data_IF_162208942133
#
_entry.id   IF_162208942133
#
_cell.length_a   1.000
_cell.length_b   1.000
_cell.length_c   1.000
_cell.angle_alpha   90.00
_cell.angle_beta   90.00
_cell.angle_gamma   90.00
#
_symmetry.space_group_name_H-M   'P 1'
#
loop_
_entity.id
_entity.type
_entity.pdbx_description
1 polymer ?
#
# COMPACT_ATOMS: atom_id res chain seq x y z
N UNK A 1 10.02 -14.15 -16.27
CA UNK A 1 10.16 -13.34 -14.90
C UNK A 1 9.17 -13.80 -13.69
N UNK A 2 9.40 -13.62 -12.48
CA UNK A 2 8.23 -13.77 -11.47
C UNK A 2 7.10 -12.90 -11.51
N UNK A 3 6.38 -12.98 -10.82
CA UNK A 3 5.16 -12.37 -11.02
C UNK A 3 5.55 -10.69 -9.30
N UNK A 4 5.25 -9.94 -10.11
CA UNK A 4 5.66 -8.67 -9.34
C UNK A 4 4.68 -8.37 -8.00
N UNK A 5 4.51 -8.03 -7.04
CA UNK A 5 3.71 -7.61 -5.53
C UNK A 5 3.64 -6.05 -5.69
N UNK A 6 2.56 -5.73 -5.84
CA UNK A 6 2.45 -3.92 -5.40
C UNK A 6 2.02 -3.62 -4.54
N UNK A 7 2.44 -3.70 -2.92
CA UNK A 7 1.30 -3.13 -2.21
C UNK A 7 1.34 -1.96 -2.10
N UNK A 8 -0.32 -1.02 -2.26
CA UNK A 8 -0.27 0.31 -1.90
C UNK A 8 -0.01 0.95 -0.72
N UNK A 9 0.51 1.55 -0.44
CA UNK A 9 0.99 2.46 0.61
C UNK A 9 0.55 3.98 0.89
N UNK A 10 -0.05 4.58 2.10
CA UNK A 10 -0.16 5.64 2.32
C UNK A 10 1.30 6.08 2.89
N UNK A 11 2.22 5.58 2.79
CA UNK A 11 3.35 6.08 3.41
C UNK A 11 3.55 6.61 4.58
N UNK A 12 2.80 6.11 5.78
CA UNK A 12 2.75 6.40 7.21
C UNK A 12 3.60 5.69 7.86
N UNK A 13 3.81 6.34 9.31
CA UNK A 13 4.89 5.72 9.84
C UNK A 13 4.91 3.91 10.33
N UNK A 14 3.60 3.67 10.18
CA UNK A 14 3.77 2.25 10.46
C UNK A 14 4.08 1.17 9.54
N UNK A 15 3.75 2.05 7.99
CA UNK A 15 3.75 1.07 6.76
C UNK A 15 5.43 0.96 6.43
N UNK A 16 5.89 2.10 6.79
CA UNK A 16 7.41 2.73 6.58
C UNK A 16 7.94 1.89 6.78
N UNK A 17 7.93 1.62 8.43
CA UNK A 17 8.15 0.64 9.61
C UNK A 17 7.99 -0.97 8.88
N UNK A 18 7.42 -1.18 9.11
CA UNK A 18 6.55 -2.12 8.36
C UNK A 18 7.66 -3.11 6.89
N UNK A 19 7.44 -2.01 5.97
CA UNK A 19 8.50 -2.30 4.49
C UNK A 19 10.16 -1.91 5.03
N UNK A 20 10.36 -1.40 5.70
CA UNK A 20 12.39 -1.43 6.27
C UNK A 20 12.45 -2.55 6.80
N UNK A 21 11.47 -3.12 7.40
CA UNK A 21 11.48 -4.44 8.52
C UNK A 21 11.63 -6.14 7.43
N UNK A 22 11.33 -6.21 6.15
CA UNK A 22 10.94 -6.78 5.25
C UNK A 22 12.39 -7.45 4.88
N UNK A 23 12.28 -8.72 5.56
CA UNK A 23 13.23 -9.80 4.82
C UNK A 23 13.81 -9.90 3.70
N UNK A 24 15.16 -10.35 3.21
CA UNK A 24 15.63 -10.49 2.05
C UNK A 24 14.43 -11.38 0.81
N UNK A 25 14.03 -12.55 1.55
CA UNK A 25 12.69 -13.06 0.60
C UNK A 25 11.42 -12.08 0.38
N UNK A 26 10.96 -11.40 1.26
CA UNK A 26 9.74 -10.48 1.45
C UNK A 26 10.26 -9.08 0.67
N UNK A 27 10.94 -8.79 0.32
CA UNK A 27 11.72 -7.79 -0.69
C UNK A 27 11.70 -8.00 -1.94
N UNK A 28 11.92 -9.50 -2.06
CA UNK A 28 12.61 -9.99 -3.63
C UNK A 28 10.98 -9.85 -4.54
N UNK A 29 10.90 -9.09 -5.59
CA UNK A 29 9.40 -9.07 -6.36
C UNK A 29 9.16 -7.93 -6.06
N UNK A 30 8.95 -7.40 -5.17
CA UNK A 30 7.84 -6.05 -4.33
C UNK A 30 8.43 -4.94 -5.18
N UNK A 31 7.47 -3.90 -5.41
CA UNK A 31 7.54 -2.83 -5.90
C UNK A 31 6.18 -1.95 -5.05
N UNK A 32 6.70 -1.36 -3.91
CA UNK A 32 5.71 -0.65 -3.41
C UNK A 32 5.38 0.53 -4.30
N UNK A 33 4.30 0.53 -4.34
CA UNK A 33 3.46 1.89 -4.62
C UNK A 33 2.55 2.62 -3.51
N UNK A 34 3.45 3.85 -3.85
CA UNK A 34 3.27 4.78 -2.33
C UNK A 34 2.51 6.02 -3.29
N UNK A 35 1.28 6.16 -2.29
CA UNK A 35 0.42 7.27 -2.35
C UNK A 35 0.85 8.25 -1.58
N UNK A 36 1.05 9.64 -2.01
CA UNK A 36 1.44 10.20 -0.72
C UNK A 36 0.40 11.47 -0.79
N UNK A 37 0.44 12.09 0.80
CA UNK A 37 -0.78 12.77 0.70
C UNK A 37 -0.39 13.94 1.26
N UNK A 38 -0.52 15.35 1.21
CA UNK A 38 0.32 16.45 1.69
C UNK A 38 0.47 16.29 3.17
N UNK A 39 -0.73 15.69 3.85
CA UNK A 39 -0.17 15.51 5.42
C UNK A 39 1.46 14.34 5.65
N UNK A 40 1.78 13.63 4.75
CA UNK A 40 2.89 13.21 4.96
C UNK A 40 4.31 13.60 4.03
N UNK A 41 3.82 14.84 3.24
CA UNK A 41 4.66 15.37 2.95
C UNK A 41 5.05 16.66 3.57
N UNK A 42 6.11 16.70 4.21
CA UNK A 42 6.86 17.84 4.72
C UNK A 42 8.34 17.80 5.47
N UNK A 43 8.60 18.68 5.36
CA UNK A 43 9.77 18.69 6.43
C UNK A 43 10.06 17.85 7.39
N UNK A 44 11.34 17.83 8.01
CA UNK A 44 11.48 17.03 9.71
C UNK A 44 10.69 17.96 10.88
N UNK A 45 9.65 16.92 11.23
CA UNK A 45 8.85 17.82 12.14
C UNK A 45 9.98 18.39 13.49
N UNK A 46 9.85 19.82 13.66
CA UNK A 46 11.12 20.55 14.60
C UNK A 46 10.96 19.29 15.81
N UNK A 47 11.87 18.80 16.40
CA UNK A 47 12.21 18.00 18.07
C UNK A 47 12.25 19.67 18.26
N UNK A 48 11.71 19.24 19.70
CA UNK A 48 11.85 19.76 20.71
C UNK A 48 13.41 20.24 20.87
N UNK A 49 13.81 21.34 21.40
CA UNK A 49 15.27 21.44 21.03
C UNK A 49 15.38 21.00 22.63
N UNK A 50 17.04 20.22 21.80
CA UNK A 50 18.14 19.65 22.65
C UNK A 50 19.11 20.33 22.74
N UNK A 51 19.65 21.18 23.39
CA UNK A 51 20.95 22.31 23.18
C UNK A 51 22.13 21.65 22.35
N UNK A 52 21.86 21.38 21.18
CA UNK A 52 23.01 21.40 20.52
C UNK A 52 23.02 22.13 19.34
N UNK A 53 23.58 22.97 18.75
CA UNK A 53 23.50 24.25 17.59
C UNK A 53 24.45 23.62 16.87
N UNK A 54 23.90 22.36 15.64
CA UNK A 54 24.74 22.14 14.42
C UNK A 54 23.65 23.13 13.43
N UNK A 55 24.64 23.97 12.35
CA UNK A 55 24.03 24.66 11.30
C UNK A 55 23.84 23.71 10.21
N UNK A 56 23.05 23.05 10.44
CA UNK A 56 22.26 21.93 9.26
C UNK A 56 21.06 23.01 8.50
N UNK A 57 21.06 23.28 7.37
CA UNK A 57 19.76 24.10 6.74
C UNK A 57 18.97 22.74 6.61
N UNK A 58 17.38 23.03 7.08
CA UNK A 58 16.42 21.76 7.14
C UNK A 58 16.35 21.59 5.69
N UNK A 59 16.37 20.34 5.38
CA UNK A 59 16.16 19.65 4.50
C UNK A 59 14.54 19.92 3.43
N UNK A 60 14.18 20.61 2.38
CA UNK A 60 13.14 20.75 1.80
C UNK A 60 12.30 19.41 1.83
N UNK A 61 10.96 20.07 1.76
CA UNK A 61 10.04 18.17 1.55
C UNK A 61 10.31 17.33 0.95
N UNK A 62 10.87 17.59 -0.08
CA UNK A 62 10.90 16.56 -1.16
C UNK A 62 12.74 16.15 -0.96
N UNK A 63 13.38 16.42 -0.60
CA UNK A 63 14.95 16.09 -0.21
C UNK A 63 14.42 14.82 1.11
N UNK A 64 14.08 15.56 2.06
CA UNK A 64 13.56 14.71 3.16
C UNK A 64 12.49 13.79 2.43
N UNK A 65 11.89 13.38 1.74
CA UNK A 65 10.92 12.24 1.59
C UNK A 65 11.85 11.75 0.54
N UNK A 66 12.81 12.13 -0.19
CA UNK A 66 13.84 11.08 -0.87
C UNK A 66 14.95 10.65 0.17
N UNK A 67 15.10 11.05 0.27
CA UNK A 67 15.99 10.61 1.85
C UNK A 67 15.25 9.41 2.22
N UNK A 68 14.26 10.04 3.09
CA UNK A 68 13.13 8.71 3.77
C UNK A 68 12.95 7.50 2.79
N UNK A 69 12.81 7.43 1.85
CA UNK A 69 12.16 6.46 0.71
C UNK A 69 13.95 5.58 0.66
N UNK A 70 15.40 6.57 0.07
CA UNK A 70 16.20 5.69 0.76
C UNK A 70 16.77 5.20 2.04
N UNK A 71 15.80 5.57 2.85
CA UNK A 71 16.63 4.93 4.55
C UNK A 71 15.45 3.65 4.66
N UNK A 72 14.21 3.73 3.70
CA UNK A 72 13.04 3.13 3.98
C UNK A 72 13.44 1.66 3.28
N UNK A 73 13.47 1.95 1.61
CA UNK A 73 13.10 1.14 0.73
C UNK A 73 14.48 0.85 -0.06
N UNK A 74 15.26 1.89 -0.20
CA UNK A 74 16.72 2.20 -0.96
C UNK A 74 16.36 1.99 -2.49
N UNK A 75 17.17 2.04 -3.16
CA UNK A 75 17.25 2.35 -4.63
C UNK A 75 16.42 1.37 -5.62
N UNK A 76 15.44 0.30 -5.59
CA UNK A 76 14.86 -0.36 -5.93
C UNK A 76 14.12 0.43 -6.53
N UNK A 77 13.12 0.19 -7.47
CA UNK A 77 12.06 0.57 -8.48
C UNK A 77 10.92 0.77 -7.01
N UNK A 78 9.92 2.23 -7.27
CA UNK A 78 8.67 2.51 -6.65
C UNK A 78 8.00 3.17 -7.26
N UNK A 79 6.85 3.00 -7.23
CA UNK A 79 5.70 3.73 -7.70
C UNK A 79 5.60 5.13 -7.08
N UNK A 80 5.12 5.98 -7.38
CA UNK A 80 4.72 7.18 -6.40
C UNK A 80 3.61 7.76 -7.19
N UNK A 81 2.27 7.85 -6.69
CA UNK A 81 1.21 8.62 -6.84
C UNK A 81 0.89 10.14 -5.88
N UNK A 82 1.64 11.04 -6.16
CA UNK A 82 1.61 12.29 -5.65
C UNK A 82 0.35 13.54 -6.48
N UNK A 83 -0.60 12.97 -6.36
CA UNK A 83 -1.45 13.89 -7.03
C UNK A 83 -2.54 14.33 -6.22
N UNK A 84 -2.29 14.21 -5.02
CA UNK A 84 -2.95 14.88 -3.49
C UNK A 84 -1.69 16.20 -2.98
N UNK A 85 -0.81 16.08 -3.81
CA UNK A 85 0.28 16.81 -2.66
C UNK A 85 -0.22 18.89 -3.59
N UNK A 86 0.12 20.00 -3.08
CA UNK A 86 -0.15 21.35 -3.37
C UNK A 86 0.72 21.13 -4.96
N UNK A 87 -0.11 22.42 -5.86
CA UNK A 87 -0.09 22.47 -7.13
C UNK A 87 -0.15 24.03 -6.86
N UNK A 88 0.51 24.53 -8.14
CA UNK A 88 0.27 25.72 -8.36
C UNK A 88 -0.54 25.58 -10.38
N UNK A 89 -0.54 26.62 -10.68
CA UNK A 89 -1.44 27.09 -12.16
C UNK A 89 -0.32 25.96 -13.03
N UNK A 90 1.09 26.20 -12.81
CA UNK A 90 2.56 25.85 -13.67
C UNK A 90 3.07 25.08 -12.82
N UNK A 91 3.08 24.54 -11.83
CA UNK A 91 3.94 23.69 -11.23
C UNK A 91 3.05 22.35 -10.25
N UNK A 92 3.78 21.39 -10.14
CA UNK A 92 3.74 20.46 -8.90
C UNK A 92 5.14 19.95 -8.56
N UNK A 93 4.61 19.22 -7.09
CA UNK A 93 5.46 18.87 -6.10
C UNK A 93 6.29 17.52 -6.80
N UNK A 94 5.83 16.87 -7.45
CA UNK A 94 6.44 15.73 -8.26
C UNK A 94 7.59 16.08 -8.89
N UNK A 95 7.59 17.35 -9.51
CA UNK A 95 8.85 17.89 -10.30
C UNK A 95 10.40 17.89 -9.52
N UNK A 96 9.78 18.63 -8.40
CA UNK A 96 11.16 18.62 -7.17
C UNK A 96 11.58 17.26 -6.59
N UNK A 97 10.30 16.64 -6.19
CA UNK A 97 10.68 15.19 -5.56
C UNK A 97 11.21 14.20 -6.77
N UNK A 98 11.22 14.12 -7.61
CA UNK A 98 12.16 13.56 -9.57
C UNK A 98 13.51 14.43 -9.07
N UNK A 99 13.40 15.45 -8.63
CA UNK A 99 14.87 15.86 -9.09
C UNK A 99 15.72 15.44 -8.29
N UNK A 100 15.04 15.11 -6.76
CA UNK A 100 15.61 14.83 -4.84
C UNK A 100 15.90 13.24 -5.25
N UNK A 101 15.05 12.70 -5.45
CA UNK A 101 15.08 11.03 -5.60
C UNK A 101 16.25 10.87 -7.29
N UNK A 102 16.10 11.20 -8.05
CA UNK A 102 17.83 11.30 -9.11
C UNK A 102 18.93 11.79 -8.24
N UNK A 103 18.54 13.00 -7.49
CA UNK A 103 19.81 13.26 -6.89
C UNK A 103 20.51 12.04 -6.05
N UNK A 104 19.66 11.23 -5.18
CA UNK A 104 20.27 10.26 -4.56
C UNK A 104 20.50 8.92 -5.59
N UNK A 105 19.68 8.96 -6.94
CA UNK A 105 20.10 7.48 -7.54
C UNK A 105 18.92 6.70 -7.28
N UNK A 106 17.39 6.93 -6.96
CA UNK A 106 16.61 5.96 -6.47
C UNK A 106 15.73 5.77 -8.09
N UNK A 107 15.38 4.81 -7.94
CA UNK A 107 14.20 4.53 -8.95
C UNK A 107 12.83 4.71 -8.81
N UNK A 108 12.77 6.49 -8.91
CA UNK A 108 11.12 6.82 -8.85
C UNK A 108 10.68 6.43 -10.27
N UNK A 109 8.99 5.56 -10.27
CA UNK A 109 8.52 5.34 -11.59
C UNK A 109 6.92 6.40 -10.91
N UNK A 110 6.14 7.64 -11.80
CA UNK A 110 5.38 8.18 -11.94
C UNK A 110 4.49 7.43 -11.91
N UNK A 111 3.10 8.00 -10.88
CA UNK A 111 2.06 6.90 -10.74
C UNK A 111 0.81 7.84 -11.17
N UNK A 112 -0.49 7.96 -11.64
CA UNK A 112 -1.51 8.35 -12.03
C UNK A 112 -2.51 8.44 -12.12
N UNK A 113 -3.88 8.68 -12.27
CA UNK A 113 -5.10 8.67 -12.56
C UNK A 113 -5.56 9.36 -14.13
N UNK A 114 -6.80 8.67 -14.72
CA UNK A 114 -7.89 9.64 -15.33
C UNK A 114 -7.93 10.62 -14.58
N UNK A 115 -8.23 11.56 -15.08
CA UNK A 115 -9.37 12.92 -14.93
C UNK A 115 -8.46 13.36 -13.57
N UNK A 116 -7.11 13.56 -13.72
CA UNK A 116 -6.60 14.28 -13.12
C UNK A 116 -6.16 15.66 -13.28
N UNK A 117 -5.77 16.59 -12.14
CA UNK A 117 -5.67 17.59 -12.85
C UNK A 117 -4.49 18.35 -13.86
N UNK A 118 -4.58 19.65 -14.45
CA UNK A 118 -3.79 19.88 -15.75
C UNK A 118 -2.28 19.77 -15.04
N UNK A 119 -2.47 20.81 -14.02
CA UNK A 119 -0.85 20.87 -13.39
C UNK A 119 -0.46 19.33 -13.34
N UNK A 120 -0.55 18.58 -12.50
CA UNK A 120 -0.10 17.36 -12.01
C UNK A 120 -0.22 16.43 -13.69
N UNK A 121 -1.28 17.09 -14.74
CA UNK A 121 -0.99 15.70 -15.82
C UNK A 121 0.59 16.06 -16.68
N UNK A 122 0.93 17.42 -16.60
CA UNK A 122 1.77 18.20 -17.41
C UNK A 122 3.20 17.67 -16.46
N UNK A 123 2.80 17.71 -14.60
CA UNK A 123 4.52 17.04 -14.63
C UNK A 123 4.21 15.41 -14.50
N UNK A 124 3.09 14.87 -15.15
CA UNK A 124 3.77 13.23 -14.95
C UNK A 124 4.16 13.20 -16.43
N UNK A 125 4.08 13.71 -17.75
CA UNK A 125 4.52 14.47 -18.95
C UNK A 125 5.77 14.59 -19.19
N UNK A 126 6.41 15.78 -18.38
CA UNK A 126 7.79 15.95 -17.84
C UNK A 126 8.54 14.86 -17.18
N UNK A 127 7.93 14.50 -16.41
CA UNK A 127 8.97 13.24 -15.65
C UNK A 127 9.14 11.81 -16.60
N UNK A 128 8.23 11.41 -17.59
CA UNK A 128 8.37 10.70 -18.77
C UNK A 128 9.19 11.23 -19.41
N UNK A 129 9.08 12.31 -19.88
CA UNK A 129 10.38 12.73 -20.67
C UNK A 129 11.88 13.10 -20.59
N UNK A 130 11.51 12.90 -19.14
CA UNK A 130 13.11 13.74 -18.30
C UNK A 130 13.60 12.38 -17.84
N UNK A 131 13.04 11.54 -17.66
CA UNK A 131 13.51 10.40 -16.81
C UNK A 131 13.57 9.20 -17.69
N UNK A 132 12.42 9.11 -18.62
CA UNK A 132 12.40 7.77 -19.41
C UNK A 132 11.88 6.15 -18.65
N UNK A 133 11.15 6.57 -18.01
CA UNK A 133 11.45 5.37 -16.86
C UNK A 133 9.97 4.69 -16.67
N UNK A 134 8.84 5.32 -17.70
CA UNK A 134 7.52 5.13 -17.73
C UNK A 134 7.12 5.51 -16.82
N UNK A 135 5.84 5.35 -16.98
CA UNK A 135 4.53 6.12 -16.21
C UNK A 135 3.73 4.79 -15.68
N UNK A 136 3.28 4.80 -14.17
CA UNK A 136 2.07 4.06 -13.79
C UNK A 136 0.69 4.68 -14.16
N UNK A 137 -0.27 3.98 -14.93
CA UNK A 137 -1.70 4.46 -14.79
C UNK A 137 -2.22 3.75 -13.95
N UNK A 138 -3.25 4.29 -12.98
CA UNK A 138 -4.14 3.70 -12.20
C UNK A 138 -5.60 3.62 -12.70
N UNK A 139 -6.34 2.78 -12.81
CA UNK A 139 -7.54 2.92 -13.47
C UNK A 139 -8.73 2.07 -12.68
N UNK A 140 -9.75 2.68 -12.27
CA UNK A 140 -10.98 1.42 -11.43
C UNK A 140 -11.78 0.61 -12.54
N UNK A 141 -12.60 0.06 -12.05
CA UNK A 141 -13.17 -1.09 -13.24
C UNK A 141 -14.25 -0.50 -14.00
N UNK A 142 -14.97 0.67 -13.64
CA UNK A 142 -15.84 1.54 -15.07
C UNK A 142 -14.74 1.83 -16.14
N UNK A 143 -13.20 2.55 -15.81
CA UNK A 143 -12.23 3.39 -16.40
C UNK A 143 -11.67 1.49 -17.06
N UNK A 144 -11.56 0.73 -16.68
CA UNK A 144 -11.19 -0.50 -17.29
C UNK A 144 -11.87 -0.78 -18.32
N UNK A 145 -13.36 -1.34 -18.03
CA UNK A 145 -14.54 -1.50 -19.19
C UNK A 145 -14.29 -0.69 -20.22
N UNK A 146 -14.31 0.79 -20.12
CA UNK A 146 -14.50 1.58 -20.86
C UNK A 146 -13.24 1.78 -21.94
N UNK A 147 -12.11 1.13 -21.43
CA UNK A 147 -10.40 1.80 -22.02
C UNK A 147 -11.08 1.79 -23.78
N UNK A 148 -11.37 1.96 -24.65
CA UNK A 148 -11.57 1.72 -25.60
C UNK A 148 -11.87 3.27 -25.78
N UNK A 149 -12.75 3.67 -25.16
CA UNK A 149 -13.28 5.10 -25.13
C UNK A 149 -11.81 6.63 -24.87
N UNK A 150 -10.68 5.88 -23.98
CA UNK A 150 -9.71 6.96 -23.80
C UNK A 150 -8.17 6.18 -23.69
N UNK A 151 -8.30 5.14 -24.25
CA UNK A 151 -6.67 4.73 -24.79
C UNK A 151 -6.03 5.05 -26.11
N UNK A 152 -6.54 5.64 -26.93
CA UNK A 152 -6.10 6.15 -27.93
C UNK A 152 -5.59 7.89 -27.50
N UNK A 153 -6.59 8.12 -26.94
CA UNK A 153 -5.85 9.39 -26.24
C UNK A 153 -5.19 9.62 -25.04
N UNK A 154 -4.58 8.42 -24.83
CA UNK A 154 -3.70 8.36 -23.79
C UNK A 154 -2.50 8.82 -24.40
N UNK A 155 -2.01 10.04 -23.37
CA UNK A 155 -0.43 10.75 -24.41
C UNK A 155 0.81 9.87 -24.08
N UNK A 156 0.46 8.41 -23.51
CA UNK A 156 1.82 8.06 -22.79
C UNK A 156 2.22 6.56 -23.76
N UNK A 157 2.81 6.38 -24.64
CA UNK A 157 3.14 5.07 -25.30
C UNK A 157 2.46 3.95 -24.24
N UNK A 158 1.66 2.60 -25.04
CA UNK A 158 1.28 1.54 -23.83
C UNK A 158 2.28 0.69 -23.43
N UNK A 159 3.58 0.77 -24.46
CA UNK A 159 4.41 -0.03 -24.05
C UNK A 159 5.84 0.62 -22.75
N UNK A 160 5.03 1.52 -22.40
CA UNK A 160 5.73 2.57 -21.41
C UNK A 160 4.97 2.72 -20.61
N UNK A 161 3.85 2.32 -20.14
CA UNK A 161 2.86 2.43 -19.47
C UNK A 161 2.54 1.18 -18.49
N UNK A 162 2.78 1.07 -17.00
CA UNK A 162 2.35 0.27 -16.15
C UNK A 162 0.90 0.46 -15.64
N UNK A 163 -0.14 -0.80 -16.43
CA UNK A 163 -1.63 -0.67 -16.23
C UNK A 163 -1.97 -1.25 -14.78
N UNK A 164 -2.67 -0.57 -13.85
CA UNK A 164 -2.67 -1.11 -12.25
C UNK A 164 -4.51 -0.78 -12.51
N UNK A 165 -4.93 -2.04 -12.85
CA UNK A 165 -6.55 -1.86 -12.42
C UNK A 165 -7.03 -2.32 -11.06
N UNK A 166 -6.91 -1.16 -10.41
CA UNK A 166 -7.50 -0.25 -8.86
C UNK A 166 -8.87 -1.04 -8.84
N UNK A 167 -9.90 -2.25 -8.51
CA UNK A 167 -11.05 -2.70 -7.77
C UNK A 167 -11.17 -2.38 -6.87
N UNK A 168 -10.25 -1.42 -5.41
CA UNK A 168 -11.03 -0.57 -4.51
C UNK A 168 -11.23 -2.23 -3.56
N UNK A 169 -12.37 -1.40 -2.83
CA UNK A 169 -13.52 -2.22 -1.68
C UNK A 169 -14.16 -3.15 -2.71
N UNK A 170 -14.45 -3.12 -4.16
CA UNK A 170 -15.66 -4.01 -5.00
C UNK A 170 -14.62 -5.34 -4.95
N UNK A 171 -13.52 -5.54 -4.76
CA UNK A 171 -12.64 -6.54 -5.35
C UNK A 171 -13.59 -8.39 -4.99
N UNK A 172 -14.28 -8.13 -3.37
CA UNK A 172 -15.08 -9.21 -3.83
C UNK A 172 -16.51 -9.93 -4.98
N UNK A 173 -16.94 -8.28 -4.73
CA UNK A 173 -18.13 -8.09 -6.07
C UNK A 173 -17.74 -8.52 -6.97
N UNK A 174 -16.21 -8.49 -7.48
CA UNK A 174 -15.52 -8.63 -9.10
C UNK A 174 -15.30 -10.01 -9.09
N UNK A 175 -14.91 -10.41 -8.20
CA UNK A 175 -14.66 -11.77 -8.04
C UNK A 175 -15.93 -12.97 -8.72
N UNK A 176 -17.13 -12.82 -7.45
CA UNK A 176 -18.34 -12.97 -7.92
C UNK A 176 -18.75 -13.08 -8.83
N UNK A 177 -17.88 -12.20 -10.39
CA UNK A 177 -18.51 -11.85 -11.78
C UNK A 177 -18.47 -13.12 -12.42
N UNK A 178 -17.52 -13.56 -11.84
CA UNK A 178 -16.76 -14.92 -12.64
C UNK A 178 -16.08 -14.81 -14.06
N UNK A 179 -16.22 -15.16 -15.21
CA UNK A 179 -15.87 -15.24 -16.69
C UNK A 179 -15.91 -13.72 -17.15
N UNK A 180 -17.05 -12.93 -17.08
CA UNK A 180 -17.27 -11.39 -17.28
C UNK A 180 -16.19 -10.60 -17.11
N UNK A 181 -15.14 -11.06 -15.91
CA UNK A 181 -14.15 -10.80 -15.21
C UNK A 181 -13.21 -10.74 -16.32
N UNK A 182 -12.96 -12.20 -16.44
CA UNK A 182 -11.62 -12.90 -17.12
C UNK A 182 -12.33 -12.28 -18.81
N UNK A 183 -13.03 -12.23 -19.58
CA UNK A 183 -13.19 -11.41 -20.73
C UNK A 183 -12.63 -10.25 -20.63
N UNK A 184 -13.18 -9.59 -19.85
CA UNK A 184 -12.65 -7.87 -19.33
C UNK A 184 -10.99 -7.74 -19.55
N UNK A 185 -10.28 -8.72 -18.96
CA UNK A 185 -8.68 -8.64 -18.71
C UNK A 185 -8.44 -8.90 -20.29
N UNK A 186 -8.95 -9.79 -20.88
CA UNK A 186 -8.46 -10.02 -22.13
C UNK A 186 -8.82 -9.40 -23.08
N UNK A 187 -9.72 -8.10 -23.27
CA UNK A 187 -10.15 -7.43 -23.72
C UNK A 187 -9.19 -5.78 -23.69
N UNK A 188 -8.19 -6.28 -22.51
CA UNK A 188 -7.83 -4.65 -22.11
C UNK A 188 -6.52 -4.12 -22.89
N UNK A 189 -6.47 -4.99 -24.09
CA UNK A 189 -5.10 -4.58 -24.98
C UNK A 189 -5.56 -3.76 -26.31
N UNK A 190 -6.72 -4.10 -26.38
CA UNK A 190 -7.67 -3.31 -27.50
C UNK A 190 -6.70 -2.92 -28.88
N UNK A 191 -5.38 -3.92 -29.38
CA UNK A 191 -4.56 -3.96 -30.41
C UNK A 191 -2.91 -3.30 -30.25
N UNK A 192 -2.40 -3.26 -28.67
CA UNK A 192 -1.41 -2.70 -27.90
C UNK A 192 -0.87 -3.40 -26.94
N UNK A 193 0.75 -3.75 -26.55
CA UNK A 193 0.82 -3.92 -25.45
C UNK A 193 1.12 -3.19 -24.67
N UNK A 194 0.31 -2.66 -22.99
CA UNK A 194 1.21 -2.17 -21.72
C UNK A 194 2.70 -3.03 -21.37
N UNK A 195 3.10 -2.29 -20.36
CA UNK A 195 4.36 -2.09 -20.13
C UNK A 195 4.21 -3.51 -19.31
N UNK A 196 3.43 -3.28 -18.54
CA UNK A 196 2.69 -4.45 -17.34
C UNK A 196 1.38 -3.98 -17.12
N UNK A 197 0.73 -5.64 -16.65
CA UNK A 197 -0.65 -5.41 -16.14
C UNK A 197 -0.44 -5.78 -14.64
N UNK A 198 -1.06 -5.11 -13.56
CA UNK A 198 -1.23 -5.78 -11.95
C UNK A 198 -2.82 -5.21 -11.97
N UNK A 199 -3.39 -6.14 -11.42
CA UNK A 199 -4.88 -6.51 -10.70
C UNK A 199 -4.24 -5.77 -9.24
N UNK A 200 -5.60 -4.90 -8.35
CA UNK A 200 -5.25 -4.77 -7.04
C UNK A 200 -6.94 -4.43 -6.72
N UNK A 201 -7.14 -4.69 -5.55
CA UNK A 201 -8.15 -4.85 -4.66
C UNK A 201 -7.61 -4.79 -3.35
N UNK A 202 -9.15 -4.50 -2.23
CA UNK A 202 -8.63 -4.30 -0.62
C UNK A 202 -10.10 -4.90 -0.31
N UNK A 203 -9.53 -6.51 0.57
CA UNK A 203 -10.60 -7.16 1.58
C UNK A 203 -10.99 -6.39 2.14
N UNK A 204 -10.01 -5.80 3.64
CA UNK A 204 -10.44 -4.78 4.77
C UNK A 204 -11.38 -3.58 4.35
N UNK A 205 -12.52 -3.62 5.31
CA UNK A 205 -13.12 -2.46 4.99
C UNK A 205 -13.13 -0.65 5.31
N UNK A 206 -13.22 0.17 4.79
CA UNK A 206 -13.22 1.52 5.27
C UNK A 206 -13.05 1.70 6.67
N UNK A 207 -14.42 1.15 7.01
CA UNK A 207 -14.66 0.89 8.50
C UNK A 207 -14.52 -0.06 9.32
N UNK A 208 -14.60 -0.60 10.43
CA UNK A 208 -14.82 -1.70 11.17
C UNK A 208 -16.37 -1.23 11.87
N UNK A 209 -16.90 -0.10 11.68
CA UNK A 209 -18.26 0.00 12.49
C UNK A 209 -19.11 -1.19 11.84
N UNK A 210 -20.09 -1.18 12.75
CA UNK A 210 -20.95 -2.63 12.80
C UNK A 210 -20.67 -3.95 12.67
N UNK A 211 -19.13 -4.36 12.76
CA UNK A 211 -18.37 -5.22 12.77
C UNK A 211 -19.01 -5.77 14.16
N UNK A 212 -18.80 -6.88 15.09
CA UNK A 212 -18.97 -7.39 16.18
C UNK A 212 -17.21 -6.88 17.24
N UNK A 213 -18.18 -6.69 18.51
CA UNK A 213 -16.42 -7.40 19.34
C UNK A 213 -15.70 -8.61 19.69
N UNK A 214 -14.82 -8.56 19.44
CA UNK A 214 -14.09 -9.88 19.03
C UNK A 214 -13.52 -10.58 17.32
N UNK A 215 -13.42 -11.29 16.89
CA UNK A 215 -12.72 -11.71 15.60
C UNK A 215 -13.42 -11.98 14.94
N UNK A 216 -13.84 -11.16 13.65
CA UNK A 216 -14.09 -11.50 12.58
C UNK A 216 -13.00 -11.77 11.77
N UNK A 217 -13.49 -12.75 10.71
CA UNK A 217 -12.24 -13.19 9.19
C UNK A 217 -12.96 -12.59 7.98
N UNK A 218 -12.18 -12.15 7.34
CA UNK A 218 -12.60 -11.86 5.94
C UNK A 218 -11.37 -12.34 4.49
N UNK A 219 -12.14 -12.45 3.69
CA UNK A 219 -11.80 -13.34 2.75
C UNK A 219 -10.46 -12.81 1.97
N UNK A 220 -9.42 -12.96 1.43
CA UNK A 220 -8.74 -12.34 0.83
C UNK A 220 -9.24 -12.62 -0.73
N UNK A 221 -10.29 -11.79 -1.16
CA UNK A 221 -10.83 -11.84 -2.36
C UNK A 221 -9.95 -11.48 -3.44
N UNK A 222 -9.03 -10.39 -2.84
CA UNK A 222 -8.16 -10.07 -4.31
C UNK A 222 -7.60 -10.90 -4.43
N UNK A 223 -6.75 -11.84 -3.39
CA UNK A 223 -5.77 -13.01 -3.88
C UNK A 223 -6.21 -13.65 -4.88
N UNK A 224 -7.66 -14.37 -4.08
CA UNK A 224 -8.54 -15.14 -4.98
C UNK A 224 -8.76 -14.95 -6.50
N UNK A 225 -8.80 -13.45 -6.79
CA UNK A 225 -9.25 -12.88 -8.05
C UNK A 225 -7.96 -13.12 -8.82
N UNK A 226 -6.97 -12.49 -8.37
CA UNK A 226 -5.99 -12.53 -9.08
C UNK A 226 -5.19 -14.15 -9.23
N UNK A 227 -5.44 -14.94 -8.29
CA UNK A 227 -5.04 -16.55 -8.72
C UNK A 227 -6.32 -17.18 -9.65
N UNK A 228 -7.14 -16.59 -9.77
CA UNK A 228 -8.46 -17.24 -11.01
C UNK A 228 -8.18 -16.62 -12.19
N UNK A 229 -7.63 -15.44 -12.38
CA UNK A 229 -7.43 -14.73 -13.42
C UNK A 229 -5.66 -15.48 -13.65
N UNK A 230 -4.96 -16.03 -13.03
CA UNK A 230 -3.54 -16.28 -13.62
C UNK A 230 -3.81 -17.86 -14.05
N UNK A 231 -5.35 -18.20 -13.26
CA UNK A 231 -5.65 -19.86 -13.49
C UNK A 231 -6.27 -19.88 -15.30
N UNK A 232 -6.98 -18.70 -15.81
CA UNK A 232 -7.66 -18.55 -16.60
C UNK A 232 -6.46 -18.54 -18.14
N UNK A 233 -5.52 -17.85 -17.95
CA UNK A 233 -4.42 -18.07 -19.15
C UNK A 233 -4.91 -16.80 -19.68
N UNK A 234 -4.08 -15.49 -19.01
CA UNK A 234 -3.90 -14.50 -19.97
C UNK A 234 -2.56 -14.30 -20.85
N UNK A 235 -3.05 -13.72 -22.28
CA UNK A 235 -1.89 -13.42 -23.08
C UNK A 235 -0.73 -12.71 -22.20
N UNK A 236 -0.57 -12.45 -21.37
CA UNK A 236 0.35 -11.37 -20.50
C UNK A 236 0.40 -11.56 -19.19
N UNK A 237 1.72 -11.21 -18.65
CA UNK A 237 1.80 -11.73 -17.27
C UNK A 237 1.05 -10.65 -16.58
N UNK A 238 0.27 -11.34 -15.52
CA UNK A 238 -0.74 -10.13 -14.75
C UNK A 238 0.46 -10.32 -12.67
N UNK A 239 0.30 -9.36 -12.48
CA UNK A 239 0.41 -8.85 -11.41
C UNK A 239 0.15 -8.75 -10.70
N UNK A 240 0.44 -8.77 -9.06
CA UNK A 240 -0.61 -8.94 -7.97
C UNK A 240 -0.35 -7.42 -7.54
N UNK A 241 -1.25 -6.67 -6.56
CA UNK A 241 -1.51 -5.99 -6.03
C UNK A 241 -2.70 -5.65 -5.15
N UNK A 242 -2.42 -5.00 -4.05
CA UNK A 242 -3.11 -4.96 -2.73
C UNK A 242 -2.90 -4.01 -2.28
N UNK A 243 -3.76 -3.58 -0.87
CA UNK A 243 -4.34 -2.47 -0.05
C UNK A 243 -3.40 -3.28 1.11
N UNK A 244 -2.41 -4.02 1.16
CA UNK A 244 -2.22 -4.73 2.90
C UNK A 244 -3.13 -5.06 3.56
N UNK A 245 -3.41 -4.31 5.04
CA UNK A 245 -3.96 -4.46 5.75
C UNK A 245 -4.73 -3.24 5.64
N UNK A 246 -4.64 -2.48 5.01
CA UNK A 246 -5.43 -0.62 5.48
C UNK A 246 -6.33 -0.78 4.20
N UNK A 247 -7.71 -0.70 4.34
CA UNK A 247 -8.75 -0.45 3.85
C UNK A 247 -8.63 0.72 2.76
N UNK A 248 -8.62 0.38 0.89
CA UNK A 248 -8.75 1.36 0.48
C UNK A 248 -9.77 2.31 0.35
N UNK A 249 -10.06 2.23 1.23
CA UNK A 249 -11.65 3.71 1.22
C UNK A 249 -11.44 4.00 2.64
N UNK A 250 -10.53 3.72 3.36
CA UNK A 250 -9.95 3.92 5.05
C UNK A 250 -9.23 5.47 5.03
N UNK A 251 -10.07 6.31 5.97
CA UNK A 251 -9.99 7.48 6.18
C UNK A 251 -8.24 7.12 7.36
N UNK A 252 -7.49 7.81 7.69
CA UNK A 252 -6.71 7.85 7.84
C UNK A 252 -6.05 9.25 8.71
N UNK A 253 -7.16 10.12 8.72
CA UNK A 253 -6.74 11.54 8.60
C UNK A 253 -8.21 12.22 9.09
N UNK A 254 -7.77 13.10 10.33
CA UNK A 254 -8.84 14.05 11.18
C UNK A 254 -10.04 12.43 11.78
N UNK A 255 -8.98 11.46 11.96
CA UNK A 255 -10.53 10.88 12.98
C UNK A 255 -10.33 11.42 14.29
N UNK A 256 -11.25 11.22 14.80
CA UNK A 256 -11.96 12.26 16.15
C UNK A 256 -11.78 10.55 16.89
N UNK A 257 -11.20 10.92 18.00
CA UNK A 257 -11.18 9.84 19.53
C UNK A 257 -12.08 10.17 20.38
N UNK A 258 -12.26 9.31 20.84
CA UNK A 258 -11.86 7.94 21.03
C UNK A 258 -12.18 6.85 20.28
N UNK A 259 -10.68 6.19 19.51
CA UNK A 259 -10.87 5.09 18.70
C UNK A 259 -11.18 3.60 19.28
N UNK A 260 -12.16 2.26 18.63
CA UNK A 260 -11.67 1.50 19.14
C UNK A 260 -9.90 1.25 18.75
N UNK A 261 -9.68 -0.06 20.00
CA UNK A 261 -8.58 -0.97 19.56
C UNK A 261 -8.22 -1.64 18.14
N UNK A 262 -8.27 -1.53 17.51
CA UNK A 262 -8.46 -3.00 16.24
C UNK A 262 -6.62 -3.35 15.92
N UNK A 263 -7.32 -4.62 15.55
CA UNK A 263 -5.79 -5.39 14.95
C UNK A 263 -6.18 -6.01 13.63
N UNK A 264 -5.40 -6.30 12.92
CA UNK A 264 -5.06 -7.15 11.72
C UNK A 264 -4.25 -8.17 12.05
N UNK A 265 -4.21 -9.45 11.22
CA UNK A 265 -3.97 -10.50 11.11
C UNK A 265 -3.85 -11.29 9.85
N UNK A 266 -3.07 -11.50 9.01
CA UNK A 266 -3.04 -12.09 7.81
C UNK A 266 -2.95 -13.58 7.69
N UNK A 267 -3.62 -14.54 7.55
CA UNK A 267 -3.66 -15.94 7.06
C UNK A 267 -3.13 -16.21 5.51
N UNK A 268 -3.48 -17.28 5.24
CA UNK A 268 -3.40 -17.73 3.58
C UNK A 268 -4.41 -17.38 2.91
N UNK A 269 -5.80 -17.46 3.26
CA UNK A 269 -6.74 -17.08 2.36
C UNK A 269 -7.60 -16.04 3.02
N UNK A 270 -7.26 -15.25 4.26
CA UNK A 270 -8.37 -14.28 5.25
C UNK A 270 -7.26 -13.69 6.36
N UNK A 271 -8.42 -12.63 6.89
CA UNK A 271 -7.46 -11.74 7.11
C UNK A 271 -8.20 -12.30 8.79
N UNK A 272 -7.83 -12.40 9.77
CA UNK A 272 -8.25 -12.60 11.45
C UNK A 272 -8.64 -10.80 11.79
N UNK A 273 -9.42 -10.26 11.64
CA UNK A 273 -10.02 -9.12 12.46
C UNK A 273 -10.22 -8.95 13.40
N UNK A 274 -9.61 -8.39 14.13
CA UNK A 274 -9.53 -8.44 15.92
C UNK A 274 -10.37 -6.73 16.37
N UNK A 275 -11.70 -6.46 16.52
CA UNK A 275 -12.20 -5.51 17.33
C UNK A 275 -12.46 -5.88 18.27
N UNK A 276 -12.06 -4.55 18.57
CA UNK A 276 -11.60 -4.01 20.68
C UNK A 276 -12.55 -3.09 21.00
N UNK A 277 -12.48 -2.16 21.93
CA UNK A 277 -13.14 -1.70 22.74
C UNK A 277 -12.37 0.23 22.68
N UNK A 278 -12.82 1.07 22.68
CA UNK A 278 -12.36 2.45 23.36
C UNK A 278 -11.83 2.29 24.48
N UNK A 279 -10.65 3.18 24.65
CA UNK A 279 -9.67 2.89 25.58
C UNK A 279 -10.19 4.20 26.96
N UNK A 280 -11.10 4.59 26.43
CA UNK A 280 -11.81 6.12 27.63
C UNK A 280 -13.41 5.83 27.25
N UNK A 281 -14.43 5.98 28.46
CA UNK A 281 -15.87 6.06 28.79
C UNK A 281 -16.30 4.91 29.05
N UNK A 282 -17.63 4.65 29.45
CA UNK A 282 -18.43 3.65 29.92
C UNK A 282 -17.95 1.92 28.78
N UNK A 283 -17.45 0.90 29.89
CA UNK A 283 -17.03 -0.21 28.75
C UNK A 283 -15.96 -0.04 28.02
N UNK A 284 -15.28 0.53 28.07
CA UNK A 284 -13.60 0.69 27.68
C UNK A 284 -12.24 0.27 28.52
N UNK A 285 -11.83 -0.39 27.48
CA UNK A 285 -10.47 -1.28 28.58
C UNK A 285 -9.06 -0.31 28.00
N UNK A 286 -8.41 -1.21 28.92
CA UNK A 286 -6.60 0.09 28.09
C UNK A 286 -6.02 -0.88 27.29
N UNK A 287 -5.86 -0.11 26.39
CA UNK A 287 -5.44 -0.11 24.86
C UNK A 287 -4.17 -1.67 25.71
N UNK A 288 -3.53 -1.33 26.28
CA UNK A 288 -2.19 -2.46 26.45
C UNK A 288 -2.53 -3.84 26.99
N UNK A 289 -3.75 -3.84 27.51
CA UNK A 289 -4.54 -5.02 27.76
C UNK A 289 -5.05 -5.66 26.61
N UNK A 290 -5.50 -4.90 25.75
CA UNK A 290 -6.30 -5.45 24.67
C UNK A 290 -5.20 -5.87 23.29
N UNK A 291 -4.01 -5.09 23.44
CA UNK A 291 -3.30 -5.48 22.45
C UNK A 291 -2.43 -6.52 22.98
N UNK A 292 -2.55 -6.99 23.92
CA UNK A 292 -2.13 -8.17 24.64
C UNK A 292 -2.88 -9.75 24.27
N UNK A 293 -4.26 -9.14 25.23
CA UNK A 293 -4.93 -9.98 24.64
C UNK A 293 -5.19 -10.44 23.18
N UNK A 294 -5.41 -9.72 22.17
CA UNK A 294 -5.25 -9.68 20.68
C UNK A 294 -4.00 -10.67 20.09
N UNK A 295 -3.40 -10.44 20.68
CA UNK A 295 -1.38 -11.40 20.52
C UNK A 295 -1.53 -12.38 20.95
N UNK A 296 -2.58 -12.95 22.21
CA UNK A 296 -2.55 -13.89 22.80
C UNK A 296 -3.70 -14.63 21.93
N UNK A 297 -4.80 -14.14 21.49
CA UNK A 297 -5.36 -14.48 20.33
C UNK A 297 -4.91 -14.95 18.70
N UNK A 298 -4.26 -14.74 17.96
CA UNK A 298 -3.48 -14.46 17.48
C UNK A 298 -3.01 -15.82 17.31
N UNK A 299 -1.45 -15.93 18.36
CA UNK A 299 -0.79 -16.96 18.68
C UNK A 299 -1.80 -18.45 18.88
N UNK A 300 -3.09 -18.54 19.24
CA UNK A 300 -3.48 -19.93 19.45
C UNK A 300 -4.11 -19.71 18.10
N UNK A 301 -4.09 -18.93 17.06
CA UNK A 301 -5.28 -19.30 15.58
C UNK A 301 -4.41 -21.03 15.02
N UNK A 302 -4.69 -21.94 15.06
CA UNK A 302 -4.50 -22.92 14.56
C UNK A 302 -3.91 -23.00 13.12
N UNK A 303 -4.69 -22.20 12.35
CA UNK A 303 -3.99 -21.78 11.28
C UNK A 303 -3.25 -20.46 10.88
N UNK A 304 -2.31 -20.22 11.72
CA UNK A 304 -1.56 -18.91 12.09
C UNK A 304 -0.80 -19.34 10.94
N UNK A 305 0.12 -20.12 11.34
CA UNK A 305 1.41 -20.66 10.26
C UNK A 305 2.57 -19.77 10.30
N UNK A 306 3.30 -18.99 11.61
CA UNK A 306 4.31 -17.64 11.51
C UNK A 306 5.73 -18.11 10.31
N UNK A 307 5.83 -17.10 9.72
CA UNK A 307 7.08 -17.27 9.50
C UNK A 307 8.08 -17.30 10.00
N UNK A 308 9.23 -17.79 10.34
CA UNK A 308 10.35 -17.41 11.21
C UNK A 308 11.37 -16.14 10.71
N UNK A 309 11.24 -15.79 9.64
CA UNK A 309 11.72 -14.35 9.40
C UNK A 309 11.10 -13.11 9.29
N UNK A 310 9.65 -13.36 9.73
CA UNK A 310 9.33 -12.06 9.32
C UNK A 310 9.23 -11.44 10.92
N UNK A 311 9.21 -10.51 10.91
CA UNK A 311 9.45 -9.42 12.19
C UNK A 311 7.92 -9.21 12.70
N UNK A 312 7.29 -8.74 11.61
CA UNK A 312 5.71 -8.72 12.81
C UNK A 312 5.24 -9.73 13.42
N UNK A 313 5.85 -11.15 12.75
CA UNK A 313 5.11 -12.72 13.97
C UNK A 313 5.93 -12.66 15.02
N UNK A 314 7.01 -11.71 14.78
CA UNK A 314 8.11 -12.31 16.41
C UNK A 314 7.81 -11.24 17.08
N UNK A 315 7.30 -9.96 16.29
CA UNK A 315 6.39 -9.14 17.62
C UNK A 315 5.16 -9.64 18.06
N UNK A 316 4.53 -9.70 17.44
CA UNK A 316 3.19 -10.48 17.65
C UNK A 316 3.56 -11.19 19.12
N UNK A 317 5.36 -12.81 18.92
CA UNK A 317 5.03 -13.24 19.58
C UNK A 317 5.54 -12.45 21.00
N UNK A 318 6.06 -11.89 20.71
CA UNK A 318 7.19 -11.18 21.89
C UNK A 318 5.98 -10.09 22.60
N UNK A 319 4.54 -9.73 22.16
CA UNK A 319 3.48 -8.97 23.11
C UNK A 319 2.98 -9.93 23.58
N UNK A 320 2.91 -11.34 23.04
CA UNK A 320 1.96 -12.18 23.79
C UNK A 320 2.26 -12.77 24.79
N UNK A 321 3.98 -13.13 24.36
CA UNK A 321 4.34 -14.10 25.70
C UNK A 321 5.53 -13.64 26.70
N UNK A 322 6.06 -12.48 26.39
CA UNK A 322 6.86 -11.60 27.23
C UNK A 322 6.39 -10.09 28.06
N UNK A 323 5.81 -10.78 29.64
CA UNK A 323 5.21 -9.28 30.52
C UNK A 323 6.05 -8.60 30.05
N UNK A 324 7.22 -8.04 29.88
CA UNK A 324 7.87 -7.18 29.90
C UNK A 324 7.93 -6.58 28.66
N UNK A 325 7.70 -7.12 27.20
CA UNK A 325 7.71 -6.29 26.09
C UNK A 325 6.44 -5.50 25.87
N UNK A 326 7.32 -4.40 25.26
CA UNK A 326 6.02 -3.39 25.53
C UNK A 326 5.14 -3.55 24.39
N UNK A 327 3.29 -3.41 24.52
CA UNK A 327 2.14 -3.81 23.49
C UNK A 327 2.33 -2.79 22.28
N UNK A 328 3.26 -2.63 22.17
CA UNK A 328 3.05 -1.11 21.22
C UNK A 328 2.12 -0.43 20.92
N UNK A 329 1.72 0.69 20.15
CA UNK A 329 0.68 2.10 19.60
C UNK A 329 0.47 1.07 18.45
N UNK A 330 -1.22 1.95 18.51
CA UNK A 330 -1.60 1.76 16.82
C UNK A 330 -0.50 1.74 15.46
N UNK A 331 0.29 2.71 15.33
CA UNK A 331 1.37 2.60 14.54
C UNK A 331 2.22 1.32 14.26
N UNK A 332 2.21 1.01 15.72
CA UNK A 332 3.33 -0.32 15.69
C UNK A 332 2.41 -1.56 15.35
N UNK A 333 0.96 -1.65 15.61
CA UNK A 333 0.55 -2.46 15.21
C UNK A 333 0.10 -2.78 13.75
N UNK A 334 -0.19 -1.54 12.77
CA UNK A 334 -0.43 -1.09 11.50
C UNK A 334 1.16 -1.58 11.04
N UNK A 335 2.88 -1.72 11.67
CA UNK A 335 3.45 -2.21 11.26
C UNK A 335 3.80 -3.73 11.22
N UNK A 336 3.05 -4.22 12.06
CA UNK A 336 3.09 -5.62 12.35
C UNK A 336 2.68 -6.24 11.35
N UNK A 337 0.97 -5.75 11.09
CA UNK A 337 0.09 -6.25 10.13
C UNK A 337 0.44 -5.92 8.62
N UNK A 338 1.13 -4.93 8.16
CA UNK A 338 1.42 -4.51 6.71
C UNK A 338 3.28 -5.85 6.70
N UNK A 339 3.73 -5.87 7.91
CA UNK A 339 5.27 -6.76 7.71
C UNK A 339 4.08 -8.48 7.35
N UNK A 340 3.59 -8.79 8.34
CA UNK A 340 3.32 -10.01 8.06
C UNK A 340 2.50 -10.49 6.76
N UNK A 341 1.64 -9.52 6.64
CA UNK A 341 0.74 -9.29 5.25
C UNK A 341 2.04 -9.63 3.93
N UNK A 342 3.03 -8.70 3.89
CA UNK A 342 3.50 -8.89 2.68
C UNK A 342 4.28 -9.61 2.65
N UNK A 343 5.19 -10.43 3.45
CA UNK A 343 5.92 -11.52 3.75
C UNK A 343 5.48 -12.58 3.53
N UNK A 344 4.13 -12.61 3.92
CA UNK A 344 3.00 -14.31 3.39
C UNK A 344 2.85 -13.79 2.09
N UNK A 345 2.41 -12.50 1.70
CA UNK A 345 2.15 -12.50 -0.13
C UNK A 345 2.84 -13.04 -0.74
N UNK A 346 4.09 -12.62 -0.50
CA UNK A 346 5.41 -12.68 -1.45
C UNK A 346 5.99 -14.22 -1.05
N UNK A 347 5.58 -15.28 -0.21
CA UNK A 347 5.94 -16.15 -0.03
C UNK A 347 4.82 -16.85 -1.07
N UNK A 348 3.58 -16.56 -1.50
CA UNK A 348 2.66 -17.17 -2.08
C UNK A 348 2.16 -17.10 -3.76
N UNK A 349 3.28 -16.13 -4.03
CA UNK A 349 3.05 -15.74 -5.82
C UNK A 349 4.37 -16.17 -6.26
N UNK A 350 4.17 -16.91 -7.28
CA UNK A 350 5.42 -17.79 -8.15
C UNK A 350 6.77 -16.30 -8.47
#
# INVERSE_FOLDING_TARGET
MGVRYLPILKWKQGERTAISQLSSAGRNGVTPHIVLMQAQFGGPRKQKKTTVSTTKIPLSASDYFAKQVEDVWGKTPFYLDAGNLAETASSHDLDTIRKSTNGLGLHLIPSTRLHRTPSYNQAIIRSFKADGRGIALRVSLDQMTSAATWVSSWPIPLGETDLIVDLGGSVASVLALGAPVHAAFVALHKGGAWRSVTVSGGSIPATLSGYPVGRTMLARSELALWSALQKASLSYQLDFGDYATIGPDAATEGIAGPVPINVKYTLTSEFAVYHGVRTKGPGSKPRDQQYRSHAKDIVKLPNRFPLAHCWGDHMIDAVANNPTASPGSPGSWVGFSVNRHIELTRSQLP
#
